data_IF_264749413172
#
_entry.id   IF_264749413172
#
_cell.length_a   1.000
_cell.length_b   1.000
_cell.length_c   1.000
_cell.angle_alpha   90.00
_cell.angle_beta   90.00
_cell.angle_gamma   90.00
#
_symmetry.space_group_name_H-M   'P 1'
#
loop_
_entity.id
_entity.type
_entity.pdbx_description
1 polymer ?
#
# COMPACT_ATOMS: atom_id res chain seq x y z
N UNK A 1 8.05 24.94 6.55
CA UNK A 1 7.83 24.13 7.89
C UNK A 1 6.11 24.15 7.92
N UNK A 2 5.68 23.22 8.23
CA UNK A 2 4.02 22.90 9.29
C UNK A 2 3.91 22.09 8.24
N UNK A 3 3.39 20.95 8.63
CA UNK A 3 2.46 19.81 8.75
C UNK A 3 1.66 18.92 7.57
N UNK A 4 2.04 18.06 7.19
CA UNK A 4 1.11 16.84 6.27
C UNK A 4 1.25 15.35 7.17
N UNK A 5 0.61 15.70 8.07
CA UNK A 5 -0.29 14.22 8.51
C UNK A 5 -1.83 14.48 8.87
N UNK A 6 -2.70 14.12 7.54
CA UNK A 6 -3.81 14.75 7.96
C UNK A 6 -4.53 13.08 7.67
N UNK A 7 -5.00 12.36 8.72
CA UNK A 7 -5.81 11.39 8.92
C UNK A 7 -6.70 11.57 9.60
N UNK A 8 -7.98 12.02 8.73
CA UNK A 8 -9.18 12.33 8.92
C UNK A 8 -9.62 10.85 9.62
N UNK A 9 -9.76 11.06 11.30
CA UNK A 9 -10.74 9.74 11.84
C UNK A 9 -12.30 10.25 11.49
N UNK A 10 -13.39 9.13 11.90
CA UNK A 10 -14.81 8.96 11.60
C UNK A 10 -14.88 8.06 10.54
N UNK A 11 -15.44 7.50 9.97
CA UNK A 11 -16.63 6.83 11.57
C UNK A 11 -17.17 5.11 11.54
N UNK A 12 -17.63 4.57 12.67
CA UNK A 12 -17.56 3.36 12.50
C UNK A 12 -18.69 2.98 12.02
N UNK A 13 -19.23 1.70 11.85
CA UNK A 13 -20.13 0.88 11.54
C UNK A 13 -21.58 0.92 10.46
N UNK A 14 -21.45 0.11 9.66
CA UNK A 14 -22.87 -0.69 9.56
C UNK A 14 -22.45 -1.96 8.43
N UNK A 15 -22.90 -2.76 8.66
CA UNK A 15 -23.14 -4.53 8.19
C UNK A 15 -23.96 -4.08 6.77
N UNK A 16 -22.55 -4.63 6.20
CA UNK A 16 -23.23 -4.84 4.36
C UNK A 16 -22.20 -6.52 4.79
N UNK A 17 -22.39 -7.13 4.00
CA UNK A 17 -22.78 -8.49 3.49
C UNK A 17 -22.56 -8.53 2.03
N UNK A 18 -21.93 -8.15 1.37
CA UNK A 18 -21.38 -7.60 -0.21
C UNK A 18 -20.41 -8.69 -0.47
N UNK A 19 -20.94 -9.75 -1.27
CA UNK A 19 -19.71 -10.42 -2.22
C UNK A 19 -19.65 -9.63 -3.21
N UNK A 20 -18.67 -8.37 -2.77
CA UNK A 20 -18.03 -7.37 -3.85
C UNK A 20 -17.22 -7.56 -4.28
N UNK A 21 -16.91 -7.78 -5.74
CA UNK A 21 -15.28 -7.35 -6.31
C UNK A 21 -15.36 -6.23 -6.35
N UNK A 22 -14.12 -5.66 -5.54
CA UNK A 22 -13.73 -4.67 -5.26
C UNK A 22 -13.04 -3.90 -6.58
N UNK A 23 -13.71 -2.19 -6.72
CA UNK A 23 -14.04 -1.43 -7.77
C UNK A 23 -12.71 -1.86 -8.35
N UNK A 24 -12.27 -2.77 -9.25
CA UNK A 24 -11.20 -2.55 -10.05
C UNK A 24 -11.72 -2.55 -11.49
N UNK A 25 -11.91 -1.52 -12.33
CA UNK A 25 -11.85 -1.80 -14.22
C UNK A 25 -11.34 -2.67 -15.10
N UNK A 26 -11.47 -4.21 -14.51
CA UNK A 26 -10.72 -5.01 -15.35
C UNK A 26 -10.43 -4.23 -17.15
N UNK A 27 -11.99 -4.01 -17.48
CA UNK A 27 -11.91 -3.68 -18.90
C UNK A 27 -11.02 -2.22 -18.93
N UNK A 28 -11.14 -1.52 -18.44
CA UNK A 28 -9.63 -0.27 -18.10
C UNK A 28 -8.31 -0.74 -18.19
N UNK A 29 -8.21 -1.87 -17.31
CA UNK A 29 -6.72 -2.46 -17.68
C UNK A 29 -6.23 -3.27 -18.95
N UNK A 30 -7.05 -4.16 -19.45
CA UNK A 30 -7.19 -5.03 -20.79
C UNK A 30 -8.46 -4.58 -21.44
N UNK A 31 -8.57 -3.68 -21.82
CA UNK A 31 -9.76 -3.23 -22.94
C UNK A 31 -9.17 -4.06 -24.19
N UNK A 32 -10.74 -4.84 -25.02
CA UNK A 32 -10.75 -5.44 -25.98
C UNK A 32 -10.42 -6.74 -25.93
N UNK A 33 -9.91 -7.15 -24.98
CA UNK A 33 -8.80 -8.56 -24.46
C UNK A 33 -9.77 -9.16 -23.48
N UNK A 34 -10.69 -10.19 -23.60
CA UNK A 34 -11.91 -10.80 -22.28
C UNK A 34 -10.92 -11.78 -22.00
N UNK A 35 -9.73 -12.76 -22.75
CA UNK A 35 -9.23 -13.59 -21.92
C UNK A 35 -8.12 -13.05 -21.09
N UNK A 36 -7.56 -11.56 -21.10
CA UNK A 36 -6.95 -11.17 -19.90
C UNK A 36 -7.36 -10.63 -18.81
N UNK A 37 -8.61 -10.05 -19.28
CA UNK A 37 -9.74 -9.53 -18.06
C UNK A 37 -10.28 -10.89 -17.15
N UNK A 38 -10.65 -12.05 -18.24
CA UNK A 38 -10.73 -13.24 -16.99
C UNK A 38 -9.43 -13.61 -16.68
N UNK A 39 -8.56 -13.47 -16.74
CA UNK A 39 -7.55 -13.97 -15.75
C UNK A 39 -6.79 -13.17 -15.00
N UNK A 40 -7.29 -11.73 -14.65
CA UNK A 40 -7.22 -10.52 -14.38
C UNK A 40 -8.12 -10.91 -12.70
N UNK A 41 -9.44 -11.37 -13.16
CA UNK A 41 -10.49 -11.47 -12.46
C UNK A 41 -9.86 -12.83 -11.66
N UNK A 42 -9.70 -13.72 -11.89
CA UNK A 42 -9.37 -15.53 -11.21
C UNK A 42 -8.21 -14.56 -10.41
N UNK A 43 -6.97 -13.62 -10.52
CA UNK A 43 -6.10 -13.57 -9.64
C UNK A 43 -6.83 -12.63 -8.43
N UNK A 44 -7.66 -11.71 -8.91
CA UNK A 44 -8.22 -11.46 -7.75
C UNK A 44 -8.78 -12.02 -6.82
N UNK A 45 -9.75 -13.01 -7.74
CA UNK A 45 -10.66 -13.92 -6.29
C UNK A 45 -9.63 -14.94 -5.85
N UNK A 46 -8.27 -15.43 -6.36
CA UNK A 46 -7.57 -16.79 -5.55
C UNK A 46 -7.03 -15.33 -4.68
N UNK A 47 -7.01 -14.15 -4.84
CA UNK A 47 -6.08 -13.34 -2.85
C UNK A 47 -7.31 -13.16 -2.26
N UNK A 48 -8.14 -12.78 -2.81
CA UNK A 48 -9.79 -12.80 -1.45
C UNK A 48 -9.60 -13.72 -0.88
N UNK A 49 -9.31 -15.14 -1.36
CA UNK A 49 -9.56 -16.09 -1.04
C UNK A 49 -8.49 -16.51 0.12
N UNK A 50 -7.10 -16.94 -0.33
CA UNK A 50 -5.63 -16.91 -0.26
C UNK A 50 -5.01 -16.22 1.05
N UNK A 51 -5.21 -14.53 0.81
CA UNK A 51 -4.31 -13.73 1.32
C UNK A 51 -3.04 -13.92 0.85
N UNK A 52 -2.69 -14.19 0.29
CA UNK A 52 -1.35 -14.43 -0.28
C UNK A 52 -0.47 -13.97 -1.57
N UNK A 53 0.28 -13.61 -1.74
CA UNK A 53 0.86 -12.65 -3.15
C UNK A 53 1.13 -13.38 -3.77
N UNK A 54 1.07 -12.98 -5.15
CA UNK A 54 0.69 -13.38 -6.69
C UNK A 54 2.17 -13.94 -6.54
N UNK A 55 2.23 -14.54 -7.04
CA UNK A 55 3.85 -15.48 -7.77
C UNK A 55 3.69 -14.68 -9.06
N UNK A 56 5.27 -14.72 -9.80
CA UNK A 56 5.63 -14.25 -10.85
C UNK A 56 4.76 -15.21 -11.87
N UNK A 57 4.71 -16.80 -11.99
CA UNK A 57 4.21 -17.36 -12.97
C UNK A 57 2.81 -17.40 -13.46
N UNK A 58 1.95 -16.63 -12.09
CA UNK A 58 0.77 -16.45 -12.35
C UNK A 58 0.45 -14.88 -13.42
N UNK A 59 1.27 -13.72 -12.87
CA UNK A 59 1.42 -12.59 -13.52
C UNK A 59 1.89 -11.97 -15.19
N UNK A 60 3.11 -13.43 -15.36
CA UNK A 60 3.78 -13.36 -16.69
C UNK A 60 2.79 -13.09 -17.98
N UNK A 61 2.05 -13.43 -17.78
CA UNK A 61 0.91 -13.09 -19.15
C UNK A 61 0.74 -11.81 -19.04
N UNK A 62 0.75 -10.71 -17.99
CA UNK A 62 0.61 -9.46 -17.99
C UNK A 62 1.85 -8.98 -18.63
N UNK A 63 3.17 -9.13 -19.25
CA UNK A 63 3.79 -9.02 -19.98
C UNK A 63 4.43 -9.30 -20.56
N UNK A 64 4.71 -8.20 -21.69
CA UNK A 64 5.19 -8.38 -23.16
C UNK A 64 6.44 -9.30 -23.28
N UNK A 65 6.34 -10.36 -24.32
CA UNK A 65 8.12 -10.76 -24.34
C UNK A 65 9.10 -9.63 -25.25
N UNK A 66 9.98 -9.10 -24.24
CA UNK A 66 10.42 -7.86 -24.82
C UNK A 66 12.38 -8.50 -25.14
N UNK A 67 12.85 -9.17 -23.99
CA UNK A 67 13.88 -9.74 -23.91
C UNK A 67 14.26 -10.66 -22.92
N UNK A 68 15.08 -11.77 -22.76
CA UNK A 68 15.64 -12.16 -21.64
C UNK A 68 15.66 -11.74 -20.28
N UNK A 69 15.80 -10.31 -20.35
CA UNK A 69 16.39 -9.87 -18.86
C UNK A 69 15.36 -8.64 -18.89
N UNK A 70 14.55 -8.10 -19.90
CA UNK A 70 13.08 -7.13 -19.41
C UNK A 70 11.83 -7.68 -19.86
N UNK A 71 10.62 -7.07 -19.03
CA UNK A 71 9.30 -7.51 -19.41
C UNK A 71 9.01 -5.96 -18.72
N UNK A 72 7.73 -5.61 -20.18
CA UNK A 72 7.16 -4.72 -19.99
C UNK A 72 5.51 -5.10 -19.93
N UNK A 73 5.06 -4.02 -19.06
CA UNK A 73 3.66 -4.30 -18.55
C UNK A 73 2.99 -4.26 -19.82
N UNK A 74 1.82 -5.27 -20.28
CA UNK A 74 0.99 -4.93 -21.31
C UNK A 74 -0.34 -4.79 -20.71
N UNK A 75 -0.44 -4.01 -19.30
CA UNK A 75 -1.58 -3.53 -18.91
C UNK A 75 -1.83 -2.19 -19.34
N UNK A 76 -2.88 -1.57 -19.41
CA UNK A 76 -3.12 -0.55 -19.13
C UNK A 76 -3.08 0.67 -18.10
N UNK A 77 -2.70 1.88 -17.74
CA UNK A 77 -3.09 2.39 -16.46
C UNK A 77 -4.48 2.03 -16.00
N UNK A 78 -4.62 2.16 -14.38
CA UNK A 78 -6.35 2.01 -13.66
C UNK A 78 -6.92 3.07 -14.40
N UNK A 79 -6.39 4.37 -14.44
CA UNK A 79 -7.03 5.68 -14.61
C UNK A 79 -8.16 5.66 -16.48
N UNK A 80 -7.68 4.22 -17.03
CA UNK A 80 -7.89 4.09 -17.96
C UNK A 80 -7.12 5.00 -18.89
N UNK A 81 -6.21 6.01 -18.76
CA UNK A 81 -5.30 6.96 -19.52
C UNK A 81 -4.01 6.17 -20.85
N UNK A 82 -4.48 4.99 -20.84
CA UNK A 82 -3.95 4.49 -21.80
C UNK A 82 -2.78 2.90 -21.45
N UNK A 83 -2.03 2.53 -22.16
CA UNK A 83 -1.11 1.84 -21.75
C UNK A 83 -0.14 2.26 -20.60
N UNK A 84 0.42 1.32 -20.17
CA UNK A 84 1.32 1.30 -18.49
C UNK A 84 2.76 1.57 -19.44
N UNK A 85 3.47 0.53 -19.94
CA UNK A 85 4.70 0.58 -20.68
C UNK A 85 5.77 0.54 -19.85
N UNK A 86 5.69 0.50 -18.50
CA UNK A 86 6.49 0.39 -17.37
C UNK A 86 7.14 -1.02 -17.60
N UNK A 87 8.50 -1.01 -17.81
CA UNK A 87 9.86 -2.02 -17.69
C UNK A 87 10.30 -2.63 -16.67
N UNK A 88 10.52 -3.60 -16.29
CA UNK A 88 11.34 -4.40 -15.24
C UNK A 88 12.05 -5.37 -15.63
N UNK A 89 13.44 -5.28 -14.85
CA UNK A 89 14.28 -6.18 -14.89
C UNK A 89 14.05 -7.56 -13.56
N UNK A 90 13.86 -6.79 -12.94
CA UNK A 90 13.48 -7.80 -11.51
C UNK A 90 12.20 -8.28 -11.16
N UNK A 91 12.27 -9.93 -11.17
CA UNK A 91 10.93 -10.30 -10.81
C UNK A 91 9.80 -9.68 -9.69
N UNK A 92 10.55 -9.96 -8.63
CA UNK A 92 9.93 -9.11 -7.47
C UNK A 92 9.29 -7.75 -8.11
N UNK A 93 9.75 -6.72 -9.00
CA UNK A 93 9.10 -5.50 -9.42
C UNK A 93 7.94 -5.84 -10.09
N UNK A 94 8.46 -6.93 -11.35
CA UNK A 94 7.04 -6.94 -11.57
C UNK A 94 5.60 -7.24 -10.57
N UNK A 95 5.83 -8.26 -10.22
CA UNK A 95 4.62 -8.66 -9.06
C UNK A 95 3.80 -7.89 -8.46
N UNK A 96 4.71 -6.95 -8.01
CA UNK A 96 4.13 -5.88 -7.16
C UNK A 96 3.83 -4.56 -7.93
N UNK A 97 3.85 -4.81 -9.03
CA UNK A 97 3.46 -3.65 -9.94
C UNK A 97 2.28 -4.11 -10.32
N UNK A 98 1.90 -5.88 -10.90
CA UNK A 98 0.43 -5.71 -11.16
C UNK A 98 -0.48 -6.22 -10.27
N UNK A 99 0.47 -6.29 -8.90
CA UNK A 99 -1.10 -6.31 -8.31
C UNK A 99 -0.97 -4.78 -7.75
N UNK A 100 -0.32 -3.62 -7.96
CA UNK A 100 -0.94 -2.39 -8.05
C UNK A 100 -1.78 -2.21 -8.76
N UNK A 101 -2.31 -2.78 -9.85
CA UNK A 101 -2.97 -2.60 -11.43
C UNK A 101 -4.48 -3.26 -10.14
N UNK A 102 -4.50 -4.16 -9.79
CA UNK A 102 -5.45 -5.03 -8.81
C UNK A 102 -5.54 -4.66 -8.01
N UNK A 103 -5.16 -3.65 -7.31
CA UNK A 103 -5.46 -3.11 -5.58
C UNK A 103 -4.94 -3.93 -5.17
N UNK A 104 -4.29 -4.63 -5.15
CA UNK A 104 -3.76 -6.30 -4.01
C UNK A 104 -2.76 -6.05 -3.35
N UNK A 105 -3.05 -5.79 -2.26
CA UNK A 105 -2.35 -5.66 -1.06
C UNK A 105 -1.87 -6.87 0.18
N UNK A 106 -0.86 -7.58 -0.39
CA UNK A 106 -0.89 -9.06 0.37
C UNK A 106 -0.28 -8.79 1.89
N UNK A 107 0.24 -7.61 2.12
CA UNK A 107 1.16 -7.17 3.07
C UNK A 107 0.53 -6.45 4.31
N UNK A 108 0.02 -6.81 5.18
CA UNK A 108 -0.29 -5.92 6.60
C UNK A 108 0.74 -5.61 7.69
N UNK A 109 1.05 -4.72 7.80
CA UNK A 109 1.37 -4.24 8.95
C UNK A 109 0.95 -5.23 10.48
N UNK A 110 1.76 -5.30 11.28
CA UNK A 110 1.80 -6.20 12.13
C UNK A 110 2.95 -6.10 13.06
N UNK A 111 3.46 -4.88 13.26
CA UNK A 111 4.78 -4.44 14.38
C UNK A 111 5.05 -2.85 14.50
N UNK A 112 3.32 -1.86 14.11
CA UNK A 112 3.94 -0.81 14.85
C UNK A 112 3.07 -0.41 15.76
N UNK A 113 4.10 0.27 16.88
CA UNK A 113 3.57 -0.16 18.15
C UNK A 113 2.56 1.00 18.92
N UNK A 114 2.31 1.77 18.32
CA UNK A 114 0.97 2.82 18.55
C UNK A 114 0.15 3.77 17.41
N UNK A 115 -1.14 3.91 17.53
CA UNK A 115 -2.21 2.90 17.65
C UNK A 115 -2.37 1.78 16.51
N UNK A 116 -2.64 0.55 17.10
CA UNK A 116 -2.88 -0.86 16.01
C UNK A 116 -2.72 -0.12 14.44
N UNK A 117 -1.84 -0.54 13.88
CA UNK A 117 -1.71 -0.23 12.04
C UNK A 117 -2.61 -1.28 11.57
N UNK A 118 -3.53 -0.69 10.71
CA UNK A 118 -4.30 -2.21 9.95
C UNK A 118 -3.84 -1.42 8.12
N UNK A 119 -2.33 -0.52 8.40
CA UNK A 119 -2.03 -0.96 6.95
C UNK A 119 -1.68 -1.43 6.45
N UNK A 120 -2.12 -1.96 5.03
CA UNK A 120 -1.51 -3.03 4.01
C UNK A 120 -0.79 -2.27 2.79
N UNK A 121 -0.15 -3.28 2.13
CA UNK A 121 0.75 -2.46 1.24
C UNK A 121 1.10 -3.63 0.03
N UNK A 122 0.99 -3.50 -0.95
CA UNK A 122 1.68 -3.84 -2.35
C UNK A 122 3.00 -4.52 -2.71
N UNK A 123 3.97 -4.30 -1.98
CA UNK A 123 5.36 -4.41 -1.43
C UNK A 123 5.75 -4.37 -0.19
N UNK A 124 6.42 -6.00 0.10
CA UNK A 124 7.08 -6.15 1.27
C UNK A 124 8.10 -4.79 1.75
N UNK A 125 9.13 -4.36 0.88
CA UNK A 125 9.72 -3.01 0.92
C UNK A 125 8.79 -1.70 1.57
N UNK A 126 7.68 -1.87 0.94
CA UNK A 126 6.99 -0.35 1.46
C UNK A 126 6.54 -0.40 2.73
N UNK A 127 5.78 -1.72 3.23
CA UNK A 127 5.30 -2.27 4.45
C UNK A 127 7.12 -2.13 5.41
N UNK A 128 7.76 -2.50 5.46
CA UNK A 128 9.45 -2.48 6.42
C UNK A 128 9.44 -0.66 6.25
N UNK A 129 9.68 0.06 5.26
CA UNK A 129 9.85 1.24 5.63
C UNK A 129 8.91 1.86 6.46
N UNK A 130 7.89 1.69 6.18
CA UNK A 130 6.41 2.18 6.56
C UNK A 130 6.53 1.84 8.54
N UNK A 131 6.82 0.66 8.69
CA UNK A 131 7.06 -0.21 10.50
C UNK A 131 8.60 1.18 10.64
N UNK A 132 9.87 0.83 10.01
CA UNK A 132 10.47 2.03 10.59
C UNK A 132 10.42 3.28 10.50
N UNK A 133 9.46 3.94 9.61
CA UNK A 133 9.38 5.30 10.28
C UNK A 133 8.22 5.36 11.69
N UNK A 134 7.51 4.12 11.83
CA UNK A 134 6.34 4.39 12.90
C UNK A 134 7.96 3.61 14.21
N UNK A 135 8.54 3.21 14.02
CA UNK A 135 9.69 3.14 15.34
C UNK A 135 10.20 4.62 15.30
N UNK A 136 10.81 4.68 14.45
CA UNK A 136 11.58 5.95 14.71
C UNK A 136 10.57 7.48 14.86
N UNK A 137 9.70 7.05 14.56
CA UNK A 137 8.79 8.75 15.14
C UNK A 137 8.46 7.85 17.09
N UNK A 138 8.44 7.01 17.08
CA UNK A 138 7.90 6.52 18.34
C UNK A 138 9.51 6.76 19.35
N UNK A 139 10.47 6.44 18.63
CA UNK A 139 11.86 7.04 19.70
C UNK A 139 11.85 8.25 19.36
N UNK A 140 11.74 9.22 18.62
CA UNK A 140 12.06 10.72 19.04
C UNK A 140 10.94 11.25 19.91
N UNK A 141 9.62 10.36 20.43
CA UNK A 141 8.67 10.98 20.76
C UNK A 141 8.99 10.60 21.96
N UNK A 142 9.37 9.42 22.79
CA UNK A 142 9.98 8.95 23.87
C UNK A 142 11.12 9.83 24.35
N UNK A 143 11.86 10.04 23.27
CA UNK A 143 13.35 11.33 23.99
C UNK A 143 12.99 12.49 24.56
N UNK A 144 11.80 12.74 23.78
CA UNK A 144 10.97 14.29 24.11
C UNK A 144 10.60 14.02 25.48
N UNK A 145 9.75 13.16 26.01
CA UNK A 145 9.21 12.54 27.06
C UNK A 145 10.37 12.24 28.39
N UNK A 146 11.69 11.49 27.98
CA UNK A 146 12.82 11.25 29.10
C UNK A 146 13.34 12.30 29.44
N UNK A 147 13.74 13.63 28.88
CA UNK A 147 14.18 14.43 29.74
C UNK A 147 13.33 15.18 30.62
N UNK A 148 14.51 14.96 31.65
CA UNK A 148 13.75 15.23 33.16
C UNK A 148 13.69 16.52 33.44
N UNK A 149 12.84 17.45 33.79
CA UNK A 149 12.31 18.51 34.16
C UNK A 149 13.81 19.32 34.42
N UNK A 150 14.14 19.81 33.86
CA UNK A 150 15.50 20.73 33.94
C UNK A 150 15.05 21.85 34.60
N UNK A 151 15.12 22.20 35.35
CA UNK A 151 14.75 23.41 36.41
C UNK A 151 14.54 24.88 35.70
N UNK A 152 14.98 25.08 34.16
CA UNK A 152 14.79 26.17 33.62
C UNK A 152 13.61 26.31 33.18
N UNK A 153 12.16 25.35 33.18
CA UNK A 153 10.86 25.86 32.78
C UNK A 153 9.68 26.20 34.18
N UNK A 154 10.07 26.73 34.99
CA UNK A 154 9.30 26.92 36.10
C UNK A 154 9.10 28.95 35.87
N UNK A 155 9.88 29.60 34.88
CA UNK A 155 9.35 30.70 34.84
C UNK A 155 8.48 31.27 33.55
N UNK A 156 7.58 30.22 33.10
CA UNK A 156 6.81 30.44 32.15
C UNK A 156 4.93 30.21 32.78
N UNK A 157 4.84 29.84 33.80
CA UNK A 157 3.76 29.38 34.41
C UNK A 157 3.03 30.61 35.67
N UNK A 158 3.36 31.40 35.39
CA UNK A 158 3.05 32.62 36.58
C UNK A 158 3.00 33.86 36.09
N UNK A 159 2.34 33.86 34.63
CA UNK A 159 1.71 35.59 33.81
C UNK A 159 0.58 35.28 33.82
N UNK A 160 -0.09 34.60 33.89
CA UNK A 160 -1.81 34.25 33.85
C UNK A 160 -2.57 33.89 35.00
N UNK A 161 -2.21 34.32 35.94
CA UNK A 161 -2.98 34.23 36.77
C UNK A 161 -2.79 36.03 38.01
N UNK A 162 -2.91 37.43 37.20
CA UNK A 162 -3.82 38.51 38.35
C UNK A 162 -4.25 39.04 37.06
#
# INVERSE_FOLDING_TARGET
>A
MSSKYPYDVDEASSDEEDTGTVGINLAALAPGNPFLQDILHRLVVKFQRSQTPLVFEEVEVCFNPMSSTTRECALHKKDGSGPCLKKYGRLDRSIYHIQSHLGIKPYECTGCPNPPCTAKFSSLNQRETHKNDAENYVRRRTLLVTEPPTAVNLERILDLAL
#
